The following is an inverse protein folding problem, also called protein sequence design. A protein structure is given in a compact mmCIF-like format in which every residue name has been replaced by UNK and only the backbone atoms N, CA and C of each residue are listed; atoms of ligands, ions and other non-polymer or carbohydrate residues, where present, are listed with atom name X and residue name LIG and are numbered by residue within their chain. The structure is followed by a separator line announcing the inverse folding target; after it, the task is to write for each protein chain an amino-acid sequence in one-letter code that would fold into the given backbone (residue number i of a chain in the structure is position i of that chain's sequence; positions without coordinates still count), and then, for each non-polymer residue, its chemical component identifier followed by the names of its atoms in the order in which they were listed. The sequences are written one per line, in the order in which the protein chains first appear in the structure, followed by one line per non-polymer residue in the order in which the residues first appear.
data_IF_980093073038
#
_entry.id   IF_980093073038
#
_cell.length_a   1.000
_cell.length_b   1.000
_cell.length_c   1.000
_cell.angle_alpha   90.00
_cell.angle_beta   90.00
_cell.angle_gamma   90.00
#
_symmetry.space_group_name_H-M   'P 1'
#
loop_
_entity.id
_entity.type
_entity.pdbx_description
1 polymer ?
#
# COMPACT_ATOMS: atom_id res chain seq x y z
N UNK A 1 20.27 33.50 -5.41
CA UNK A 1 19.99 33.27 -4.01
C UNK A 1 19.65 34.91 -3.42
N UNK A 2 18.43 34.39 -3.00
CA UNK A 2 17.92 35.71 -2.24
C UNK A 2 18.78 36.29 -1.43
N UNK A 3 19.53 37.16 -1.39
CA UNK A 3 19.95 37.87 -0.45
C UNK A 3 19.44 38.32 0.91
N UNK A 4 18.61 37.31 2.07
CA UNK A 4 17.69 37.89 3.00
C UNK A 4 18.27 38.66 3.98
N UNK A 5 19.75 39.10 3.76
CA UNK A 5 20.27 39.80 4.86
C UNK A 5 20.35 41.58 4.17
N UNK A 6 20.08 41.66 2.78
CA UNK A 6 20.30 42.76 2.25
C UNK A 6 18.86 43.50 2.11
N UNK A 7 17.88 42.81 2.29
CA UNK A 7 16.15 43.16 2.29
C UNK A 7 16.11 43.76 3.47
N UNK A 8 14.96 44.57 3.19
CA UNK A 8 14.08 45.30 4.47
C UNK A 8 13.20 44.85 5.49
N UNK A 9 13.02 45.25 6.47
CA UNK A 9 12.35 44.47 7.26
C UNK A 9 10.54 44.38 7.05
N UNK A 10 10.05 45.32 6.08
CA UNK A 10 9.25 44.97 5.49
C UNK A 10 9.37 43.76 4.13
N UNK A 11 10.40 43.87 3.64
CA UNK A 11 10.26 42.73 2.11
C UNK A 11 10.01 41.37 2.90
N UNK A 12 11.52 41.70 4.14
CA UNK A 12 11.45 40.04 5.14
C UNK A 12 10.02 39.57 5.40
N UNK A 13 9.36 40.18 6.00
CA UNK A 13 7.71 39.77 6.25
C UNK A 13 6.92 39.56 5.23
N UNK A 14 6.94 40.34 4.58
CA UNK A 14 6.02 40.04 2.85
C UNK A 14 6.62 38.65 2.69
N UNK A 15 7.49 38.20 2.31
CA UNK A 15 8.20 37.28 1.55
C UNK A 15 7.74 36.15 2.61
N UNK A 16 8.45 36.30 4.30
CA UNK A 16 7.47 35.47 4.82
C UNK A 16 5.90 34.57 4.64
N UNK A 17 5.51 35.86 4.50
CA UNK A 17 4.00 35.14 4.79
C UNK A 17 3.67 34.68 3.15
N UNK A 18 3.69 35.46 2.26
CA UNK A 18 4.08 34.73 1.04
C UNK A 18 4.16 33.05 0.72
N UNK A 19 5.65 32.89 1.53
CA UNK A 19 6.04 31.76 1.88
C UNK A 19 5.67 30.53 2.53
N UNK A 20 4.51 31.26 3.57
CA UNK A 20 3.64 30.18 4.63
C UNK A 20 1.99 30.01 3.64
N UNK A 21 2.08 31.10 2.99
CA UNK A 21 0.32 30.67 2.01
C UNK A 21 0.93 29.72 1.21
N UNK A 22 2.37 29.55 0.31
CA UNK A 22 2.60 28.73 -0.36
C UNK A 22 2.55 27.24 0.24
N UNK A 23 3.02 27.17 1.59
CA UNK A 23 3.22 25.63 2.53
C UNK A 23 1.81 25.31 3.01
N UNK A 24 1.14 25.85 2.93
CA UNK A 24 -0.10 25.71 3.48
C UNK A 24 -1.39 25.36 2.43
N UNK A 25 -0.97 25.92 1.07
CA UNK A 25 -1.23 25.61 -0.23
C UNK A 25 -0.91 24.17 -0.24
N UNK A 26 0.59 23.91 -0.19
CA UNK A 26 1.00 22.62 -0.36
C UNK A 26 0.38 21.62 0.66
N UNK A 27 0.21 21.96 1.82
CA UNK A 27 0.05 20.79 3.14
C UNK A 27 -1.70 20.66 2.75
N UNK A 28 -2.91 21.66 2.38
CA UNK A 28 -4.00 21.17 1.88
C UNK A 28 -4.41 20.90 0.75
N UNK A 29 -3.27 20.84 -0.55
CA UNK A 29 -3.51 19.97 -1.37
C UNK A 29 -2.94 18.29 -1.22
N UNK A 30 -2.47 17.81 -0.13
CA UNK A 30 -1.72 16.59 -0.08
C UNK A 30 -2.93 16.30 1.39
N UNK A 31 -3.69 14.67 0.49
CA UNK A 31 -4.79 14.20 2.02
C UNK A 31 -3.96 13.67 3.14
N UNK A 32 -2.35 13.77 2.75
CA UNK A 32 -1.15 12.77 3.83
C UNK A 32 -1.00 13.92 4.56
N UNK A 33 -1.09 15.34 4.16
CA UNK A 33 0.47 16.26 5.31
C UNK A 33 -0.35 16.63 6.45
N UNK A 34 0.45 16.13 7.13
CA UNK A 34 0.24 17.11 9.15
C UNK A 34 0.80 18.55 8.63
N UNK A 35 2.16 18.71 8.55
CA UNK A 35 2.49 19.75 8.11
C UNK A 35 3.41 20.25 7.13
N UNK A 36 3.95 21.19 7.09
CA UNK A 36 5.25 21.56 5.84
C UNK A 36 5.89 22.65 5.95
N UNK A 37 6.91 22.63 6.07
CA UNK A 37 8.26 23.04 7.40
C UNK A 37 9.71 23.21 5.99
N UNK A 38 10.01 24.37 5.73
CA UNK A 38 11.29 24.93 5.04
C UNK A 38 12.12 25.54 6.10
N UNK A 39 13.13 24.63 5.77
CA UNK A 39 14.46 25.01 7.01
C UNK A 39 15.53 25.97 5.58
N UNK A 40 15.47 27.35 6.38
CA UNK A 40 16.66 28.19 5.27
C UNK A 40 18.13 28.24 5.93
N UNK A 41 18.86 27.61 5.27
CA UNK A 41 20.70 28.27 6.07
C UNK A 41 20.59 29.22 6.11
N UNK A 42 20.42 29.98 4.92
CA UNK A 42 21.33 31.64 4.90
C UNK A 42 20.54 32.57 5.93
N UNK A 43 19.02 32.30 6.50
CA UNK A 43 18.47 32.99 6.78
C UNK A 43 18.85 32.62 8.44
N UNK A 44 18.65 31.41 9.10
CA UNK A 44 18.74 30.79 9.80
C UNK A 44 17.21 30.61 10.74
N UNK A 45 16.52 30.24 10.15
CA UNK A 45 14.98 30.10 9.84
C UNK A 45 14.00 28.95 9.57
N UNK A 46 13.13 28.67 10.53
CA UNK A 46 12.28 27.65 9.83
C UNK A 46 10.98 28.57 9.35
N UNK A 47 10.00 28.10 8.31
CA UNK A 47 8.91 28.33 8.57
C UNK A 47 8.13 27.34 7.89
N UNK A 48 7.09 26.94 8.84
CA UNK A 48 5.75 25.80 9.15
C UNK A 48 4.32 26.41 7.99
N UNK A 49 3.77 25.93 7.86
CA UNK A 49 2.33 26.13 7.52
C UNK A 49 1.27 26.00 8.35
N UNK A 50 1.52 25.48 9.57
CA UNK A 50 0.86 25.46 11.16
C UNK A 50 1.24 26.01 12.15
N UNK A 51 3.11 26.28 12.64
CA UNK A 51 3.69 26.84 12.91
C UNK A 51 3.52 28.24 12.75
N UNK A 52 3.79 28.98 11.92
CA UNK A 52 4.42 30.22 10.83
C UNK A 52 5.58 29.67 11.37
N UNK A 53 6.23 31.17 11.60
CA UNK A 53 7.97 31.56 11.59
C UNK A 53 8.53 31.57 13.04
N UNK A 54 9.84 30.73 12.58
CA UNK A 54 10.60 31.03 13.98
C UNK A 54 11.95 30.79 13.52
N UNK A 55 12.78 31.40 14.44
CA UNK A 55 14.36 31.73 14.23
C UNK A 55 15.04 29.59 14.37
N UNK A 56 15.96 29.17 13.93
CA UNK A 56 16.62 28.18 13.98
C UNK A 56 17.71 28.28 15.04
N UNK A 57 17.50 26.86 15.95
CA UNK A 57 18.91 26.72 16.76
C UNK A 57 19.68 26.38 16.48
N UNK A 58 21.02 26.50 16.37
CA UNK A 58 22.32 25.87 15.90
C UNK A 58 22.24 24.43 15.71
N UNK A 59 21.39 23.94 16.68
CA UNK A 59 21.36 22.63 16.79
C UNK A 59 19.82 21.92 16.20
N UNK A 60 19.05 22.87 15.94
CA UNK A 60 17.96 22.09 14.53
C UNK A 60 18.71 22.58 13.88
N UNK A 61 19.23 23.97 13.12
CA UNK A 61 19.90 23.97 11.79
C UNK A 61 20.68 22.48 11.85
N UNK A 62 21.71 22.09 12.65
CA UNK A 62 22.55 20.72 12.49
C UNK A 62 21.54 19.55 12.03
N UNK A 63 20.44 19.54 12.85
CA UNK A 63 20.04 18.42 12.92
C UNK A 63 18.94 18.05 11.66
N UNK A 64 17.78 19.49 10.78
CA UNK A 64 17.26 19.30 9.67
C UNK A 64 18.59 19.04 8.18
N UNK A 65 19.38 20.55 8.51
CA UNK A 65 20.00 20.63 7.44
C UNK A 65 21.27 20.09 7.24
N UNK A 66 21.67 19.27 8.09
CA UNK A 66 22.91 18.60 8.54
C UNK A 66 22.60 16.78 7.99
N UNK A 67 21.45 16.47 7.20
CA UNK A 67 21.28 15.29 6.91
C UNK A 67 21.42 15.06 5.50
N UNK A 68 22.63 14.37 5.76
CA UNK A 68 23.11 13.19 4.31
C UNK A 68 21.83 12.65 3.93
N UNK A 69 21.66 12.71 2.82
CA UNK A 69 19.99 11.72 2.11
C UNK A 69 20.89 11.14 0.80
N UNK A 70 20.82 9.81 0.95
CA UNK A 70 21.73 9.41 -0.07
C UNK A 70 20.69 9.24 -1.57
N UNK A 71 19.68 9.86 -1.53
CA UNK A 71 18.11 10.26 -2.28
C UNK A 71 17.39 10.72 -2.10
N UNK A 72 16.78 11.64 -3.37
CA UNK A 72 16.10 13.01 -2.85
C UNK A 72 14.94 12.44 -3.94
N UNK A 73 13.77 12.72 -3.33
CA UNK A 73 13.11 12.75 -1.94
C UNK A 73 13.36 11.61 -0.95
N UNK A 74 13.37 11.75 0.06
CA UNK A 74 13.72 10.85 1.35
C UNK A 74 12.90 10.70 2.42
N UNK A 75 12.15 9.55 2.98
CA UNK A 75 11.89 9.24 4.20
C UNK A 75 12.99 9.21 5.38
N UNK A 76 12.36 10.30 6.15
CA UNK A 76 13.09 10.11 7.15
C UNK A 76 11.99 9.50 8.51
N UNK A 77 12.48 9.86 9.82
CA UNK A 77 11.53 9.41 10.85
C UNK A 77 12.02 9.50 12.26
N UNK A 78 11.67 10.44 12.54
CA UNK A 78 12.14 10.82 13.84
C UNK A 78 11.03 11.19 15.05
N UNK A 79 11.44 11.12 16.32
CA UNK A 79 10.45 11.36 17.45
C UNK A 79 9.00 10.80 16.84
N UNK A 80 9.18 9.36 16.58
CA UNK A 80 7.49 8.37 16.17
C UNK A 80 7.18 9.19 15.35
N UNK A 81 7.12 10.63 14.37
CA UNK A 81 6.61 10.86 13.61
C UNK A 81 7.55 10.56 12.03
N UNK A 82 7.17 10.92 10.67
CA UNK A 82 7.38 10.35 9.31
C UNK A 82 7.46 11.88 8.92
N UNK A 83 8.70 12.01 7.97
CA UNK A 83 9.00 13.53 7.25
C UNK A 83 9.20 12.74 5.75
N UNK A 84 8.76 13.09 5.16
CA UNK A 84 8.87 12.97 3.71
C UNK A 84 10.27 14.54 3.43
N UNK A 85 11.34 14.37 3.06
CA UNK A 85 12.46 15.43 2.90
C UNK A 85 12.94 15.62 1.95
N UNK A 86 13.28 16.82 1.15
CA UNK A 86 13.26 17.53 -0.06
C UNK A 86 14.53 18.77 0.16
N UNK A 87 15.58 17.99 0.03
CA UNK A 87 16.82 19.26 0.34
C UNK A 87 17.37 19.44 -1.26
N UNK A 88 16.88 20.99 -1.26
CA UNK A 88 17.68 22.11 -2.04
C UNK A 88 19.21 22.57 -2.20
N UNK A 89 19.47 22.49 -3.23
CA UNK A 89 19.98 21.84 -4.56
C UNK A 89 19.68 20.30 -4.54
N UNK A 90 18.68 19.31 -4.86
CA UNK A 90 19.26 17.86 -5.13
C UNK A 90 20.29 17.61 -5.52
N UNK A 91 21.54 17.38 -4.93
CA UNK A 91 22.64 17.22 -5.21
C UNK A 91 22.94 15.41 -4.55
N UNK A 92 23.17 14.68 -4.85
CA UNK A 92 23.94 13.31 -4.89
C UNK A 92 25.26 13.27 -3.79
N UNK A 93 25.69 14.51 -3.93
CA UNK A 93 26.78 14.41 -3.35
C UNK A 93 27.41 15.78 -2.69
N UNK A 94 27.79 15.71 -1.60
CA UNK A 94 28.46 16.29 -0.36
C UNK A 94 28.54 18.00 -0.48
N UNK A 95 27.40 18.49 -0.70
CA UNK A 95 26.38 19.80 -0.28
C UNK A 95 25.45 20.48 0.27
N UNK A 96 26.08 20.98 1.37
CA UNK A 96 25.13 21.85 2.05
C UNK A 96 23.89 21.85 1.49
N UNK A 97 22.77 21.48 1.87
CA UNK A 97 21.87 22.42 1.27
C UNK A 97 21.59 23.65 1.87
N UNK A 98 20.97 24.42 0.62
CA UNK A 98 20.74 25.46 0.72
C UNK A 98 18.94 26.11 1.81
N UNK A 99 18.01 24.74 1.51
CA UNK A 99 17.16 24.85 2.27
C UNK A 99 16.54 22.85 2.17
N UNK A 100 15.88 23.03 2.96
CA UNK A 100 15.11 21.64 3.01
C UNK A 100 13.99 21.79 3.28
N UNK A 101 12.87 21.32 2.46
CA UNK A 101 11.18 20.94 2.70
C UNK A 101 11.30 19.92 3.04
N UNK A 102 10.44 19.66 4.66
CA UNK A 102 9.78 18.38 5.27
C UNK A 102 8.59 18.95 5.07
N UNK A 103 8.20 17.80 4.84
CA UNK A 103 6.61 17.48 5.12
C UNK A 103 6.33 16.33 5.83
N UNK A 104 5.75 16.76 7.26
CA UNK A 104 5.25 15.54 8.41
C UNK A 104 4.19 14.93 7.30
N UNK A 105 3.96 13.56 7.62
CA UNK A 105 3.13 12.84 6.76
C UNK A 105 2.22 12.40 8.25
N UNK A 106 0.91 12.31 8.22
CA UNK A 106 0.30 11.94 9.42
C UNK A 106 -0.16 10.57 9.67
N UNK A 107 0.36 9.94 10.26
CA UNK A 107 -0.49 8.52 10.37
C UNK A 107 -1.47 8.00 10.24
N UNK A 108 -2.24 9.04 11.14
CA UNK A 108 -3.51 8.64 11.48
C UNK A 108 -4.29 8.98 10.05
N UNK A 109 -4.21 10.04 8.96
CA UNK A 109 -4.38 10.01 7.65
C UNK A 109 -4.67 8.91 6.83
N UNK A 110 -2.94 8.27 7.16
CA UNK A 110 -2.95 7.11 6.73
C UNK A 110 -3.41 5.94 6.49
N UNK A 111 -3.31 5.88 7.90
CA UNK A 111 -4.58 4.73 8.43
C UNK A 111 -5.29 4.64 8.01
N UNK A 112 -6.29 5.83 8.44
CA UNK A 112 -7.90 5.95 7.88
C UNK A 112 -7.64 6.34 6.11
N UNK A 113 -6.95 6.23 5.41
CA UNK A 113 -6.82 5.55 4.07
C UNK A 113 -6.38 4.32 3.99
N UNK A 114 -5.80 3.86 4.01
CA UNK A 114 -5.33 2.44 4.21
C UNK A 114 -6.75 1.56 4.72
N UNK A 115 -7.86 1.90 5.58
CA UNK A 115 -8.99 1.43 6.16
C UNK A 115 -10.12 1.65 4.96
N UNK A 116 -10.19 2.59 4.08
CA UNK A 116 -11.06 2.73 3.07
C UNK A 116 -10.65 2.19 2.10
N UNK A 117 -9.47 1.89 2.10
CA UNK A 117 -9.23 0.63 0.93
C UNK A 117 -9.13 -0.88 1.11
N UNK A 118 -9.31 -1.33 2.86
CA UNK A 118 -10.08 -2.40 2.70
C UNK A 118 -11.21 -3.07 2.86
N UNK A 119 -11.53 -4.27 1.86
CA UNK A 119 -12.46 -4.56 1.38
C UNK A 119 -13.39 -5.46 2.02
N UNK A 120 -12.77 -5.89 3.45
CA UNK A 120 -13.37 -6.73 4.76
C UNK A 120 -12.38 -6.46 5.89
N UNK A 121 -13.10 -5.90 7.16
CA UNK A 121 -12.80 -6.64 8.28
C UNK A 121 -11.58 -6.98 8.17
N UNK A 122 -11.24 -8.50 7.70
CA UNK A 122 -10.02 -9.19 7.57
C UNK A 122 -9.53 -8.95 6.98
N UNK A 123 -8.46 -7.70 5.95
CA UNK A 123 -8.25 -7.29 5.60
C UNK A 123 -7.65 -5.87 6.09
N UNK A 124 -5.68 -5.87 6.28
CA UNK A 124 -4.86 -5.11 6.30
C UNK A 124 -4.31 -4.50 5.58
N UNK A 125 -3.56 -3.22 5.03
CA UNK A 125 -2.64 -2.77 5.03
C UNK A 125 -1.04 -2.28 6.13
N UNK A 126 -0.20 -2.56 5.80
CA UNK A 126 1.06 -2.22 6.79
C UNK A 126 2.23 -1.52 5.83
N UNK A 127 2.48 -0.27 5.93
CA UNK A 127 3.40 0.27 5.99
C UNK A 127 4.96 0.43 6.26
N UNK A 128 5.81 -0.17 6.01
CA UNK A 128 7.16 -0.55 6.65
C UNK A 128 8.17 -0.25 5.68
N UNK A 129 9.08 0.72 6.32
CA UNK A 129 10.19 1.69 5.50
C UNK A 129 11.48 0.22 5.19
N UNK A 130 12.12 0.47 4.15
CA UNK A 130 13.18 -0.68 4.29
C UNK A 130 14.07 -1.04 5.32
N UNK A 131 14.62 0.06 5.99
CA UNK A 131 15.08 -0.70 7.45
C UNK A 131 14.24 -1.23 8.47
N UNK A 132 13.08 -0.84 8.67
CA UNK A 132 12.54 -1.28 9.91
C UNK A 132 12.19 -0.03 10.83
N UNK A 133 12.13 1.15 10.42
CA UNK A 133 12.44 2.27 11.29
C UNK A 133 10.88 2.44 11.49
N UNK A 134 9.83 2.09 10.77
CA UNK A 134 8.31 2.53 10.96
C UNK A 134 7.72 1.71 10.60
N UNK A 135 6.20 1.72 11.55
CA UNK A 135 5.17 0.48 10.95
C UNK A 135 4.30 1.27 10.96
N UNK A 136 3.21 1.73 10.03
CA UNK A 136 1.94 2.25 9.92
C UNK A 136 1.09 0.88 9.91
N UNK A 137 -0.21 0.96 10.44
CA UNK A 137 -1.36 -0.09 10.08
C UNK A 137 -2.75 0.03 10.52
N UNK A 138 -3.35 -0.20 9.50
CA UNK A 138 -4.68 -0.05 9.78
C UNK A 138 -5.59 -1.01 10.28
N UNK A 139 -4.87 -2.21 10.85
CA UNK A 139 -5.45 -3.39 11.51
C UNK A 139 -5.60 -2.97 13.21
N UNK A 140 -6.56 -3.43 13.84
CA UNK A 140 -6.70 -3.40 15.34
C UNK A 140 -6.53 -4.88 15.64
N UNK A 141 -5.40 -5.64 15.15
CA UNK A 141 -5.47 -7.34 15.17
C UNK A 141 -4.16 -7.82 16.21
N UNK A 142 -4.23 -8.55 16.89
CA UNK A 142 -3.09 -8.77 17.47
C UNK A 142 -1.66 -9.59 16.15
N UNK A 143 -2.63 -10.11 15.43
CA UNK A 143 -1.80 -10.52 14.64
C UNK A 143 -0.81 -9.43 13.86
N UNK A 144 -1.15 -8.11 13.93
CA UNK A 144 -0.04 -7.20 13.11
C UNK A 144 1.15 -6.81 14.37
N UNK A 145 0.81 -6.53 15.54
CA UNK A 145 2.41 -7.15 16.90
C UNK A 145 3.11 -7.78 15.96
N UNK A 146 2.55 -9.11 15.71
CA UNK A 146 3.58 -10.03 15.52
C UNK A 146 4.71 -9.69 14.30
N UNK A 147 3.37 -9.38 13.35
CA UNK A 147 4.51 -8.75 12.21
C UNK A 147 5.62 -7.55 12.31
N UNK A 148 4.57 -6.55 12.78
CA UNK A 148 5.25 -5.69 13.56
C UNK A 148 6.77 -5.95 14.25
N UNK A 149 6.84 -6.94 15.23
CA UNK A 149 7.54 -7.32 15.89
C UNK A 149 8.71 -8.33 14.82
N UNK A 150 8.64 -9.13 13.96
CA UNK A 150 9.30 -9.68 13.07
C UNK A 150 9.47 -9.37 12.18
N UNK A 151 9.36 -8.19 11.60
CA UNK A 151 9.11 -7.35 10.50
C UNK A 151 10.22 -7.93 9.61
N UNK A 152 11.59 -7.48 9.80
CA UNK A 152 12.26 -8.01 9.01
C UNK A 152 12.56 -9.40 8.34
N UNK A 153 11.81 -10.38 9.16
CA UNK A 153 11.31 -11.70 8.68
C UNK A 153 10.24 -11.95 7.91
N UNK A 154 9.44 -11.07 8.02
CA UNK A 154 8.31 -11.10 6.73
C UNK A 154 8.42 -10.40 5.56
N UNK A 155 9.35 -9.03 5.86
CA UNK A 155 10.07 -8.48 4.58
C UNK A 155 10.90 -9.27 3.63
N UNK A 156 12.22 -10.01 4.21
CA UNK A 156 13.19 -10.99 3.48
C UNK A 156 12.28 -12.00 3.27
N UNK A 157 11.23 -12.79 3.79
CA UNK A 157 10.40 -13.78 3.44
C UNK A 157 9.43 -13.26 1.92
N UNK A 158 8.95 -12.03 1.92
CA UNK A 158 8.28 -11.36 1.05
C UNK A 158 9.16 -11.31 -0.40
N UNK A 159 10.61 -10.93 -0.20
CA UNK A 159 11.37 -10.01 -1.16
C UNK A 159 11.65 -11.51 -1.82
N UNK A 160 11.50 -13.00 -1.37
CA UNK A 160 12.22 -14.01 -1.55
C UNK A 160 11.05 -14.48 -2.41
N UNK A 161 10.03 -14.27 -2.19
CA UNK A 161 8.63 -14.41 -3.32
C UNK A 161 7.75 -15.39 -2.10
N UNK A 162 7.99 -15.49 -1.34
CA UNK A 162 6.66 -16.12 0.11
C UNK A 162 5.57 -15.18 0.32
N UNK A 163 4.42 -15.60 -0.04
CA UNK A 163 3.20 -15.23 -0.22
C UNK A 163 2.52 -15.38 1.26
N UNK A 164 2.08 -17.27 1.76
CA UNK A 164 1.61 -17.64 2.59
C UNK A 164 2.24 -17.96 3.79
N UNK A 165 2.28 -17.64 4.77
CA UNK A 165 2.28 -17.53 6.38
C UNK A 165 1.43 -17.93 6.97
N UNK A 166 1.67 -18.22 8.19
CA UNK A 166 1.30 -18.86 9.48
C UNK A 166 1.55 -18.02 10.42
N UNK A 167 0.50 -16.83 11.01
CA UNK A 167 0.31 -16.00 12.19
C UNK A 167 -0.42 -16.93 13.17
N UNK A 168 -0.22 -16.74 14.57
CA UNK A 168 -0.83 -17.38 15.31
C UNK A 168 -2.14 -18.60 15.37
N UNK A 169 -1.58 -19.62 14.13
CA UNK A 169 -2.35 -20.62 13.56
C UNK A 169 -3.37 -20.09 12.50
N UNK A 170 -3.41 -18.72 11.68
CA UNK A 170 -4.28 -18.84 10.89
C UNK A 170 -3.39 -18.87 9.54
N UNK A 171 -3.75 -19.30 8.83
CA UNK A 171 -3.09 -18.92 7.23
C UNK A 171 -3.43 -17.68 6.61
N UNK A 172 -2.41 -16.88 6.12
CA UNK A 172 -2.69 -15.79 5.94
C UNK A 172 -1.63 -15.52 4.27
N UNK A 173 -2.44 -14.67 3.81
CA UNK A 173 -1.88 -14.55 2.32
C UNK A 173 -1.24 -13.03 2.45
N UNK A 174 0.02 -12.73 2.06
CA UNK A 174 0.36 -11.45 2.11
C UNK A 174 1.01 -10.98 0.46
N UNK A 175 0.56 -9.74 0.19
CA UNK A 175 1.66 -8.87 -1.21
C UNK A 175 1.71 -8.33 -0.70
N UNK A 176 2.78 -7.76 -1.54
CA UNK A 176 3.53 -6.12 -1.37
C UNK A 176 3.33 -5.60 -2.68
N UNK A 177 3.82 -4.18 -2.70
CA UNK A 177 4.44 -2.98 -3.40
C UNK A 177 5.40 -2.49 -2.87
N UNK A 178 5.91 -2.24 -3.49
CA UNK A 178 7.49 -0.99 -3.05
C UNK A 178 7.69 -0.75 -3.69
N UNK A 179 8.02 1.17 -3.12
CA UNK A 179 8.21 2.14 -4.03
C UNK A 179 10.45 1.84 -3.57
N UNK A 180 10.67 2.16 -4.71
CA UNK A 180 12.33 2.47 -4.56
C UNK A 180 12.78 3.78 -4.17
N UNK A 181 12.19 4.42 -4.86
CA UNK A 181 12.45 5.77 -4.44
C UNK A 181 12.11 6.70 -3.09
N UNK A 182 11.10 5.66 -2.38
CA UNK A 182 11.21 6.08 -1.40
C UNK A 182 11.39 5.43 0.13
N UNK A 183 11.76 4.15 -0.73
CA UNK A 183 12.57 3.35 0.30
C UNK A 183 11.62 2.33 1.41
N UNK A 184 10.04 2.23 0.93
CA UNK A 184 8.75 1.72 1.61
C UNK A 184 8.46 0.81 1.10
N UNK A 185 7.87 -0.14 1.98
CA UNK A 185 6.92 -1.13 1.34
C UNK A 185 5.49 -1.19 1.82
N UNK A 186 4.33 -1.32 1.15
CA UNK A 186 3.36 -1.74 1.45
C UNK A 186 2.74 -3.23 1.68
N UNK A 187 2.28 -3.70 2.36
CA UNK A 187 2.05 -5.58 2.61
C UNK A 187 0.32 -5.07 2.92
N UNK A 188 0.19 -5.65 1.91
CA UNK A 188 -1.40 -5.95 2.02
C UNK A 188 -1.47 -7.55 2.48
N UNK A 189 -2.32 -8.00 3.70
CA UNK A 189 -2.75 -8.90 4.47
C UNK A 189 -3.98 -9.17 4.60
N UNK A 190 -4.29 -10.54 4.38
CA UNK A 190 -5.80 -10.85 3.97
C UNK A 190 -5.48 -12.28 4.90
N UNK A 191 -6.69 -12.92 5.18
CA UNK A 191 -7.30 -14.32 5.38
C UNK A 191 -7.09 -15.41 4.38
N UNK A 192 -6.30 -16.31 4.25
CA UNK A 192 -6.14 -17.01 3.39
C UNK A 192 -7.84 -17.83 2.88
N UNK A 193 -8.39 -17.88 3.87
CA UNK A 193 -9.77 -18.97 3.42
C UNK A 193 -10.19 -17.56 3.01
N UNK A 194 -10.63 -16.10 3.09
CA UNK A 194 -11.15 -15.39 2.62
C UNK A 194 -10.95 -15.15 1.12
N UNK A 195 -9.65 -15.12 0.84
CA UNK A 195 -9.32 -14.71 -0.49
C UNK A 195 -9.77 -15.73 -1.41
N UNK A 196 -8.99 -17.38 -0.98
CA UNK A 196 -10.05 -18.34 -1.99
C UNK A 196 -11.14 -18.86 -1.82
N UNK A 197 -11.55 -18.62 -0.51
CA UNK A 197 -12.91 -19.12 -0.53
C UNK A 197 -13.81 -19.11 -1.99
N UNK A 198 -13.64 -18.12 -2.85
CA UNK A 198 -14.62 -17.82 -4.07
C UNK A 198 -14.26 -18.86 -4.78
N UNK A 199 -12.88 -19.58 -4.80
CA UNK A 199 -11.80 -20.39 -5.68
C UNK A 199 -11.93 -21.56 -5.05
N UNK A 200 -12.26 -22.07 -3.67
CA UNK A 200 -13.32 -23.42 -3.27
C UNK A 200 -14.76 -23.63 -3.89
N UNK A 201 -15.39 -22.27 -3.61
CA UNK A 201 -16.79 -21.99 -4.24
C UNK A 201 -16.76 -22.88 -5.46
N UNK A 202 -16.18 -22.24 -6.53
CA UNK A 202 -16.10 -22.78 -7.89
C UNK A 202 -15.35 -24.51 -7.92
N UNK A 203 -14.45 -24.35 -7.26
CA UNK A 203 -13.85 -26.23 -7.03
C UNK A 203 -15.42 -26.86 -6.92
N UNK A 204 -16.05 -26.41 -6.13
CA UNK A 204 -17.24 -27.51 -5.50
C UNK A 204 -18.23 -27.24 -6.48
N UNK A 205 -18.62 -26.36 -7.35
CA UNK A 205 -19.38 -26.25 -8.54
C UNK A 205 -18.85 -26.82 -9.64
N UNK A 206 -17.78 -27.24 -9.50
CA UNK A 206 -17.11 -28.12 -10.38
C UNK A 206 -17.51 -29.62 -10.66
N UNK A 207 -17.08 -29.93 -9.22
CA UNK A 207 -17.18 -31.15 -8.81
C UNK A 207 -18.62 -31.44 -9.04
N UNK A 208 -19.24 -30.88 -8.26
CA UNK A 208 -20.85 -31.50 -8.92
C UNK A 208 -21.57 -31.33 -10.44
N UNK A 209 -20.61 -30.60 -10.75
CA UNK A 209 -20.95 -30.49 -12.52
C UNK A 209 -20.42 -32.06 -13.14
N UNK A 210 -18.92 -32.32 -12.73
CA UNK A 210 -18.27 -33.57 -13.20
C UNK A 210 -18.88 -34.78 -12.66
N UNK A 211 -19.31 -34.92 -11.75
CA UNK A 211 -20.47 -35.63 -11.06
C UNK A 211 -21.93 -35.80 -11.54
N UNK A 212 -22.25 -35.12 -12.11
CA UNK A 212 -23.36 -35.04 -12.30
C UNK A 212 -23.63 -35.25 -14.09
N UNK A 213 -22.50 -35.04 -14.36
CA UNK A 213 -22.25 -35.08 -15.97
C UNK A 213 -22.44 -36.53 -16.51
N UNK A 214 -22.01 -37.60 -16.02
CA UNK A 214 -21.88 -39.11 -16.44
C UNK A 214 -23.56 -39.10 -15.89
N UNK A 215 -24.34 -38.83 -14.74
CA UNK A 215 -25.68 -39.22 -14.93
C UNK A 215 -26.87 -38.83 -15.92
N UNK A 216 -26.49 -37.33 -16.33
CA UNK A 216 -26.96 -36.68 -17.80
C UNK A 216 -26.90 -37.77 -18.73
N UNK A 217 -25.86 -38.22 -19.13
CA UNK A 217 -25.30 -38.91 -20.01
C UNK A 217 -26.07 -40.45 -20.25
N UNK A 218 -26.30 -41.33 -19.19
CA UNK A 218 -26.88 -42.37 -19.04
C UNK A 218 -28.07 -42.28 -19.18
N UNK A 219 -28.77 -41.21 -18.58
CA UNK A 219 -30.47 -40.61 -18.35
C UNK A 219 -30.46 -40.15 -20.26
N UNK A 220 -29.61 -39.33 -20.75
CA UNK A 220 -29.79 -39.45 -21.98
C UNK A 220 -29.94 -40.49 -22.82
N UNK A 221 -29.08 -41.37 -22.61
CA UNK A 221 -28.62 -42.79 -23.69
C UNK A 221 -30.12 -43.60 -23.40
N UNK A 222 -30.51 -43.71 -22.08
CA UNK A 222 -31.67 -44.48 -21.50
C UNK A 222 -32.87 -43.65 -22.65
N UNK A 223 -33.45 -42.74 -22.72
CA UNK A 223 -33.95 -41.87 -23.08
C UNK A 223 -34.05 -41.92 -24.90
N UNK A 224 -32.53 -42.30 -25.45
CA UNK A 224 -33.06 -42.27 -26.51
C UNK A 224 -33.00 -44.07 -27.02
N UNK A 225 -32.44 -44.81 -26.55
CA UNK A 225 -32.98 -46.26 -26.27
C UNK A 225 -34.72 -46.67 -26.63
N UNK A 226 -35.29 -45.60 -25.50
CA UNK A 226 -36.55 -45.99 -25.28
C UNK A 226 -37.16 -45.48 -26.10
N UNK A 227 -37.07 -43.93 -26.44
CA UNK A 227 -37.67 -43.47 -27.75
C UNK A 227 -37.45 -43.85 -29.08
N UNK A 228 -36.13 -44.20 -29.16
CA UNK A 228 -35.95 -44.16 -31.14
C UNK A 228 -35.44 -45.58 -30.95
N UNK A 229 -34.24 -46.23 -30.45
CA UNK A 229 -34.39 -47.66 -31.27
C UNK A 229 -35.39 -48.52 -30.81
N UNK A 230 -35.68 -48.73 -29.63
CA UNK A 230 -37.18 -49.58 -29.49
C UNK A 230 -38.31 -49.40 -30.27
N UNK A 231 -38.91 -48.35 -30.89
CA UNK A 231 -40.00 -47.61 -31.95
C UNK A 231 -38.93 -48.41 -33.46
N UNK A 232 -38.06 -48.27 -33.56
CA UNK A 232 -36.90 -48.58 -34.91
C UNK A 232 -36.29 -49.93 -35.14
N UNK A 233 -36.06 -50.72 -33.68
CA UNK A 233 -36.24 -52.25 -33.98
C UNK A 233 -37.76 -52.86 -34.23
N UNK A 234 -39.10 -52.57 -33.74
CA UNK A 234 -40.05 -53.04 -33.64
C UNK A 234 -40.97 -53.26 -35.44
N UNK A 235 -40.25 -51.58 -35.73
CA UNK A 235 -40.40 -51.48 -37.36
C UNK A 235 -39.49 -52.41 -38.30
N UNK A 236 -38.14 -52.56 -37.72
CA UNK A 236 -37.28 -53.52 -38.58
C UNK A 236 -37.93 -54.88 -38.60
N UNK A 237 -38.46 -55.04 -37.75
CA UNK A 237 -38.88 -56.92 -37.16
C UNK A 237 -39.69 -57.05 -38.21
N UNK A 238 -40.76 -55.70 -38.03
CA UNK A 238 -42.46 -55.84 -39.00
C UNK A 238 -42.44 -55.99 -40.39
N UNK A 239 -41.03 -55.31 -40.71
CA UNK A 239 -40.63 -55.37 -42.08
C UNK A 239 -39.87 -56.65 -42.69
N UNK A 240 -39.17 -57.33 -42.00
CA UNK A 240 -38.67 -58.20 -42.08
C UNK A 240 -39.52 -59.29 -42.28
N UNK A 241 -40.82 -59.44 -41.27
CA UNK A 241 -41.77 -60.67 -41.37
C UNK A 241 -42.41 -60.45 -42.52
N UNK A 242 -42.34 -59.38 -43.40
CA UNK A 242 -43.67 -59.23 -44.74
C UNK A 242 -42.64 -59.52 -45.73
N UNK A 243 -41.57 -59.83 -45.93
CA UNK A 243 -40.56 -60.52 -47.22
C UNK A 243 -40.14 -61.93 -47.22
N UNK A 244 -40.76 -62.98 -45.71
CA UNK A 244 -41.07 -63.87 -46.29
C UNK A 244 -42.69 -64.10 -46.33
#
# INVERSE_FOLDING_TARGET
AVNYGSMSPYERVSDIERLTYRLETIENSSPYAADVTVYIRAAEIEVSSTRGFSRMSREESERHLGLQYESAPAIDYRDGRMYLCLPYPNYYHNTDPYFVIEIELSASKIENKMASLSASDTEAFIMIDRAGRFVISNAENDSIGEIAEHKDRYVSALLSGKRQFTIHGNSIFMTYSESDTLGIFVVKYSEYENVFRTVENYKTVLWIFLCSSPVFFILYYYILQKAINNPLQVLLHSFSKVEE
#
